data_IF_662423890487
#
_entry.id   IF_662423890487
#
_cell.length_a   1.000
_cell.length_b   1.000
_cell.length_c   1.000
_cell.angle_alpha   90.00
_cell.angle_beta   90.00
_cell.angle_gamma   90.00
#
_symmetry.space_group_name_H-M   'P 1'
#
loop_
_entity.id
_entity.type
_entity.pdbx_description
1 polymer ?
#
# COMPACT_ATOMS: atom_id res chain seq x y z
N UNK A 1 -28.95 -17.69 -77.81
CA UNK A 1 -29.39 -16.69 -77.24
C UNK A 1 -29.41 -16.70 -75.38
N UNK A 2 -29.60 -16.64 -74.50
CA UNK A 2 -30.07 -15.58 -73.39
C UNK A 2 -29.03 -15.88 -72.39
N UNK A 3 -27.89 -14.91 -71.87
CA UNK A 3 -27.18 -14.45 -70.78
C UNK A 3 -27.42 -14.51 -69.21
N UNK A 4 -27.39 -14.89 -68.46
CA UNK A 4 -28.04 -14.43 -66.97
C UNK A 4 -26.78 -15.37 -65.87
N UNK A 5 -25.36 -14.65 -66.04
CA UNK A 5 -25.48 -13.66 -64.71
C UNK A 5 -24.83 -14.63 -63.26
N UNK A 6 -23.78 -14.87 -62.93
CA UNK A 6 -23.09 -15.04 -61.61
C UNK A 6 -23.47 -14.11 -61.15
N UNK A 7 -23.94 -14.75 -59.83
CA UNK A 7 -24.36 -13.94 -58.33
C UNK A 7 -23.26 -14.38 -57.62
N UNK A 8 -22.27 -13.61 -57.19
CA UNK A 8 -21.54 -14.07 -56.27
C UNK A 8 -22.04 -13.99 -54.62
N UNK A 9 -22.35 -14.56 -53.79
CA UNK A 9 -22.28 -14.25 -52.68
C UNK A 9 -21.25 -13.78 -51.79
N UNK A 10 -21.46 -12.69 -51.44
CA UNK A 10 -20.26 -11.72 -50.35
C UNK A 10 -21.09 -12.28 -48.52
N UNK A 11 -20.06 -13.51 -48.57
CA UNK A 11 -20.29 -13.57 -46.90
C UNK A 11 -19.84 -12.00 -46.41
N UNK A 12 -21.16 -11.13 -45.40
CA UNK A 12 -20.43 -10.17 -44.30
C UNK A 12 -20.74 -10.95 -43.31
N UNK A 13 -19.11 -10.78 -43.12
CA UNK A 13 -18.96 -11.29 -41.55
C UNK A 13 -19.53 -10.24 -40.65
N UNK A 14 -20.26 -10.21 -40.07
CA UNK A 14 -21.28 -9.54 -39.30
C UNK A 14 -20.40 -9.40 -37.57
N UNK A 15 -19.23 -8.35 -37.46
CA UNK A 15 -18.74 -8.08 -36.01
C UNK A 15 -19.76 -7.47 -35.59
N UNK A 16 -20.51 -8.37 -34.30
CA UNK A 16 -20.98 -7.71 -33.45
C UNK A 16 -20.21 -7.21 -32.48
N UNK A 17 -19.32 -6.16 -31.66
CA UNK A 17 -18.58 -6.00 -31.52
C UNK A 17 -19.72 -4.81 -30.31
N UNK A 18 -19.43 -5.56 -28.73
CA UNK A 18 -20.69 -4.91 -28.08
C UNK A 18 -20.60 -3.59 -27.14
N UNK A 19 -21.73 -2.83 -27.66
CA UNK A 19 -21.69 -1.77 -26.60
C UNK A 19 -21.75 -2.04 -25.41
N UNK A 20 -20.14 -1.99 -24.88
CA UNK A 20 -19.83 -1.67 -23.34
C UNK A 20 -19.06 -0.30 -22.80
N UNK A 21 -20.49 0.70 -23.46
CA UNK A 21 -19.85 1.90 -22.90
C UNK A 21 -21.23 2.34 -21.49
N UNK A 22 -21.29 1.13 -21.10
CA UNK A 22 -21.91 1.39 -19.80
C UNK A 22 -20.67 1.69 -18.76
N UNK A 23 -20.45 3.10 -18.57
CA UNK A 23 -20.05 4.08 -17.72
C UNK A 23 -20.33 3.82 -16.17
N UNK A 24 -20.20 2.22 -16.05
CA UNK A 24 -19.74 2.06 -14.66
C UNK A 24 -19.33 3.73 -13.33
N UNK A 25 -20.31 3.77 -13.13
CA UNK A 25 -19.88 5.29 -12.13
C UNK A 25 -18.86 4.71 -11.09
N UNK A 26 -17.92 5.62 -11.42
CA UNK A 26 -16.62 5.57 -10.85
C UNK A 26 -17.28 6.05 -9.41
N UNK A 27 -17.32 5.06 -8.36
CA UNK A 27 -17.66 5.09 -7.33
C UNK A 27 -16.38 6.03 -6.93
N UNK A 28 -15.94 6.86 -7.31
CA UNK A 28 -14.67 7.77 -6.44
C UNK A 28 -15.56 7.80 -5.47
N UNK A 29 -14.64 6.93 -4.79
CA UNK A 29 -14.69 7.19 -3.17
C UNK A 29 -13.67 8.12 -3.23
N UNK A 30 -14.13 9.45 -2.88
CA UNK A 30 -13.39 10.79 -2.49
C UNK A 30 -13.03 10.28 -1.42
N UNK A 31 -11.87 9.48 -1.44
CA UNK A 31 -10.91 9.84 0.26
C UNK A 31 -10.94 10.94 0.27
N UNK A 32 -11.70 11.74 1.01
CA UNK A 32 -11.74 12.82 1.84
C UNK A 32 -10.28 12.81 2.46
N UNK A 33 -9.50 13.66 1.90
CA UNK A 33 -7.71 13.88 2.60
C UNK A 33 -8.26 14.39 3.90
N UNK A 34 -8.80 13.60 4.43
CA UNK A 34 -8.82 14.18 5.98
C UNK A 34 -7.30 14.05 6.58
N UNK A 35 -6.85 15.14 6.75
CA UNK A 35 -5.50 15.24 6.77
C UNK A 35 -4.22 14.18 7.52
N UNK A 36 -3.84 13.07 6.61
CA UNK A 36 -2.71 12.37 6.97
C UNK A 36 -2.06 13.40 7.95
N UNK A 37 -1.91 12.27 9.31
CA UNK A 37 -1.24 12.92 10.51
C UNK A 37 0.01 12.85 9.97
N UNK A 38 1.13 13.97 10.04
CA UNK A 38 2.64 13.95 9.83
C UNK A 38 3.24 12.70 10.72
N UNK A 39 3.81 11.74 10.15
CA UNK A 39 4.47 10.78 10.47
C UNK A 39 3.93 9.59 10.64
N UNK A 40 2.63 9.80 9.60
CA UNK A 40 1.84 8.28 9.95
C UNK A 40 2.19 6.94 9.28
N UNK A 41 2.80 5.78 9.75
CA UNK A 41 3.20 4.64 9.18
C UNK A 41 2.01 4.45 8.31
N UNK A 42 2.17 3.81 6.78
CA UNK A 42 1.26 3.48 5.72
C UNK A 42 2.07 1.96 5.64
N UNK A 43 1.38 1.07 6.00
CA UNK A 43 1.29 -0.47 5.36
C UNK A 43 0.22 -0.71 4.32
N UNK A 44 0.70 -0.92 3.24
CA UNK A 44 -0.07 -1.51 1.98
C UNK A 44 0.69 -3.03 1.87
N UNK A 45 -0.43 -4.24 2.12
CA UNK A 45 -0.26 -5.11 1.72
C UNK A 45 -1.18 -5.74 2.50
N UNK A 46 -1.70 -6.43 1.48
CA UNK A 46 -2.78 -7.54 1.57
C UNK A 46 -3.01 -8.28 2.69
N UNK A 47 -1.79 -8.98 3.11
CA UNK A 47 -1.72 -9.93 4.25
C UNK A 47 -2.44 -9.09 5.58
N UNK A 48 -2.32 -7.86 5.64
CA UNK A 48 -2.15 -7.24 6.67
C UNK A 48 -3.42 -7.01 6.98
N UNK A 49 -4.72 -7.59 6.31
CA UNK A 49 -6.04 -7.14 6.40
C UNK A 49 -6.55 -7.77 7.75
N UNK A 50 -5.78 -8.75 8.04
CA UNK A 50 -5.76 -9.47 9.60
C UNK A 50 -4.38 -9.26 9.68
N UNK A 51 -4.80 -7.92 10.92
CA UNK A 51 -3.27 -7.41 11.39
C UNK A 51 -2.47 -8.45 12.53
N UNK A 52 -3.49 -9.00 13.08
CA UNK A 52 -3.40 -9.85 14.15
C UNK A 52 -2.26 -11.11 13.59
N UNK A 53 -2.50 -11.40 12.53
CA UNK A 53 -1.58 -13.19 12.03
C UNK A 53 -0.97 -12.10 11.18
N UNK A 54 -0.49 -10.97 10.61
CA UNK A 54 0.07 -10.77 9.34
C UNK A 54 1.11 -10.27 10.28
N UNK A 55 1.43 -9.69 11.96
CA UNK A 55 2.64 -9.07 12.23
C UNK A 55 3.02 -10.37 13.35
N UNK A 56 2.45 -11.06 13.48
CA UNK A 56 2.82 -12.32 14.16
C UNK A 56 3.58 -13.22 13.40
N UNK A 57 3.22 -13.41 12.17
CA UNK A 57 4.31 -14.04 10.99
C UNK A 57 5.09 -13.11 10.15
N UNK A 58 5.16 -11.89 10.17
CA UNK A 58 6.26 -11.26 9.39
C UNK A 58 7.68 -10.77 10.01
N UNK A 59 8.37 -10.99 9.23
CA UNK A 59 10.03 -11.13 9.58
C UNK A 59 10.35 -9.76 8.74
N UNK A 60 10.19 -9.62 8.14
CA UNK A 60 9.96 -8.42 6.99
C UNK A 60 9.16 -7.80 7.13
N UNK A 61 8.83 -6.11 7.22
CA UNK A 61 7.82 -5.22 6.70
C UNK A 61 8.16 -3.96 6.09
N UNK A 62 7.75 -4.23 5.14
CA UNK A 62 7.71 -2.91 3.98
C UNK A 62 6.27 -1.89 4.61
N UNK A 63 6.78 -0.63 5.05
CA UNK A 63 6.00 0.28 5.10
C UNK A 63 6.66 1.80 4.69
N UNK A 64 5.77 2.89 4.25
CA UNK A 64 6.11 4.18 4.37
C UNK A 64 5.56 5.13 5.49
N UNK A 65 6.37 5.98 5.58
CA UNK A 65 6.07 7.18 6.40
C UNK A 65 5.32 8.40 5.94
N UNK A 66 4.32 8.68 5.99
CA UNK A 66 3.67 10.02 5.04
C UNK A 66 4.98 11.27 5.73
N UNK A 67 5.28 11.93 5.23
CA UNK A 67 5.77 13.71 5.64
C UNK A 67 7.00 12.84 6.35
N UNK A 68 7.81 11.90 6.79
CA UNK A 68 8.61 11.53 7.63
C UNK A 68 9.49 12.90 7.71
N UNK A 69 9.97 14.11 7.17
CA UNK A 69 10.59 15.24 7.82
C UNK A 69 11.92 14.87 6.71
N UNK A 70 12.69 16.08 7.40
CA UNK A 70 13.89 16.21 6.26
C UNK A 70 14.83 14.85 6.35
N UNK A 71 15.58 14.71 5.77
CA UNK A 71 16.98 13.58 5.66
C UNK A 71 17.78 12.94 7.15
N UNK A 72 18.04 13.87 7.99
CA UNK A 72 18.13 13.98 9.41
C UNK A 72 16.95 13.04 10.33
N UNK A 73 15.97 13.87 9.90
CA UNK A 73 14.66 13.24 10.78
C UNK A 73 14.39 11.57 10.19
N UNK A 74 14.56 11.00 8.86
CA UNK A 74 14.74 9.90 8.30
C UNK A 74 15.44 9.11 9.00
N UNK A 75 16.94 9.53 9.02
CA UNK A 75 17.98 8.75 9.80
C UNK A 75 17.76 8.68 11.28
N UNK A 76 17.03 9.69 11.61
CA UNK A 76 16.71 9.50 12.88
C UNK A 76 15.77 8.54 13.61
N UNK A 77 14.62 8.08 12.89
CA UNK A 77 13.56 7.14 13.07
C UNK A 77 14.42 5.72 12.82
N UNK A 78 14.81 6.03 11.44
CA UNK A 78 15.95 4.74 11.09
C UNK A 78 16.50 3.96 12.26
N UNK A 79 17.70 5.17 13.02
CA UNK A 79 18.57 4.75 14.08
C UNK A 79 17.57 4.15 14.67
N UNK A 80 16.67 4.78 15.19
CA UNK A 80 16.18 4.19 16.62
C UNK A 80 14.98 3.35 16.37
N UNK A 81 14.68 2.48 14.99
CA UNK A 81 14.38 1.23 14.95
C UNK A 81 15.34 0.45 14.87
N UNK A 82 16.23 0.82 14.57
CA UNK A 82 17.93 -0.23 14.80
C UNK A 82 18.43 -0.65 16.15
N UNK A 83 17.81 0.49 17.19
CA UNK A 83 18.32 0.22 18.21
C UNK A 83 17.99 -0.91 19.13
N UNK A 84 16.34 -1.57 19.02
CA UNK A 84 16.30 -2.88 19.25
C UNK A 84 16.59 -4.15 18.87
N UNK A 85 17.10 -5.06 19.93
CA UNK A 85 17.67 -6.27 19.56
C UNK A 85 17.31 -7.16 18.34
N UNK A 86 15.95 -7.03 18.59
CA UNK A 86 15.16 -7.85 17.87
C UNK A 86 15.26 -7.87 16.57
N UNK A 87 15.73 -6.57 15.75
CA UNK A 87 16.20 -5.88 14.60
C UNK A 87 17.56 -6.89 13.92
N UNK A 88 17.15 -6.77 12.89
CA UNK A 88 18.39 -7.33 11.79
C UNK A 88 18.93 -6.33 10.94
N UNK A 89 17.98 -6.08 10.76
CA UNK A 89 18.48 -4.24 9.38
C UNK A 89 17.34 -3.58 9.59
N UNK A 90 17.57 -1.97 8.84
CA UNK A 90 16.72 -1.45 8.46
C UNK A 90 17.51 -0.68 7.74
N UNK A 91 15.97 -0.68 6.28
CA UNK A 91 16.43 0.11 5.40
C UNK A 91 16.08 1.48 4.42
N UNK A 92 16.65 2.48 4.18
CA UNK A 92 15.85 3.41 3.22
C UNK A 92 15.98 3.01 2.32
N UNK A 93 14.46 3.24 1.90
CA UNK A 93 13.82 2.78 0.45
C UNK A 93 13.61 4.20 -0.39
N UNK A 94 13.37 4.48 -1.25
CA UNK A 94 12.95 5.54 -2.35
C UNK A 94 11.95 6.67 -1.65
N UNK A 95 12.03 7.98 -1.80
CA UNK A 95 10.92 8.78 -1.33
C UNK A 95 10.27 8.99 -2.62
N UNK A 96 8.90 8.94 -2.52
CA UNK A 96 8.26 9.07 -3.45
C UNK A 96 6.37 9.97 -3.14
N UNK A 97 6.82 11.33 -3.61
CA UNK A 97 5.74 12.22 -2.98
C UNK A 97 5.71 12.56 -1.93
N UNK A 98 5.55 12.71 -0.97
CA UNK A 98 5.84 13.07 0.62
C UNK A 98 5.83 12.00 1.25
N UNK A 99 5.76 10.66 0.44
CA UNK A 99 6.35 9.20 1.24
C UNK A 99 7.59 8.21 1.06
N UNK A 100 8.18 7.88 2.32
CA UNK A 100 9.49 7.81 2.65
C UNK A 100 9.36 6.63 2.82
N UNK A 101 9.44 5.51 1.97
CA UNK A 101 9.70 4.09 2.12
C UNK A 101 10.89 3.52 2.95
N UNK A 102 10.26 2.45 4.13
CA UNK A 102 11.35 1.98 4.76
C UNK A 102 11.06 1.00 5.23
N UNK A 103 12.23 -0.21 5.21
CA UNK A 103 12.13 -1.63 5.06
C UNK A 103 12.81 -2.14 6.54
N UNK A 104 11.88 -3.23 7.47
CA UNK A 104 12.47 -3.60 8.41
C UNK A 104 12.88 -5.07 8.60
N UNK A 105 13.89 -5.67 8.75
CA UNK A 105 14.07 -6.69 8.68
C UNK A 105 14.24 -7.22 10.52
N UNK A 106 13.55 -8.45 11.00
CA UNK A 106 13.60 -9.16 11.98
C UNK A 106 14.16 -10.53 12.66
N UNK A 107 15.42 -10.41 13.01
CA UNK A 107 15.49 -11.65 13.32
C UNK A 107 14.44 -13.08 13.58
N UNK A 108 13.33 -12.35 14.01
CA UNK A 108 12.48 -13.41 14.69
C UNK A 108 10.64 -12.51 14.33
N UNK A 109 9.77 -13.60 13.79
CA UNK A 109 8.75 -12.33 14.19
C UNK A 109 8.09 -11.84 15.80
N UNK A 110 7.06 -10.55 15.67
CA UNK A 110 7.07 -10.02 16.75
C UNK A 110 5.48 -9.86 16.44
N UNK A 111 4.82 -9.45 17.37
CA UNK A 111 3.19 -9.22 17.71
C UNK A 111 3.28 -7.93 17.74
N UNK A 112 1.77 -7.59 17.17
CA UNK A 112 1.39 -5.83 16.95
C UNK A 112 2.14 -4.64 18.03
N UNK A 113 1.78 -5.31 19.65
CA UNK A 113 2.43 -4.63 20.60
C UNK A 113 3.68 -3.95 20.53
N UNK A 114 4.51 -5.22 19.77
CA UNK A 114 5.75 -4.65 19.88
C UNK A 114 6.58 -3.61 18.89
N UNK A 115 5.56 -3.64 17.57
CA UNK A 115 5.58 -3.09 16.28
C UNK A 115 5.32 -1.81 16.88
N UNK A 116 4.15 -1.19 17.66
CA UNK A 116 3.35 -0.37 18.48
C UNK A 116 4.31 0.09 19.16
N UNK A 117 4.88 -0.08 19.84
CA UNK A 117 6.33 0.26 20.79
C UNK A 117 7.23 0.79 20.49
N UNK A 118 7.67 0.55 18.80
CA UNK A 118 8.72 0.57 18.38
C UNK A 118 8.47 1.82 17.15
N UNK A 119 7.70 1.76 16.80
CA UNK A 119 7.06 3.13 15.80
C UNK A 119 7.04 4.38 16.96
N UNK A 120 6.64 3.93 18.42
CA UNK A 120 6.40 5.00 18.89
C UNK A 120 7.84 5.69 19.59
N UNK A 121 8.46 4.84 19.97
CA UNK A 121 9.71 5.05 20.35
C UNK A 121 10.59 5.71 18.76
N UNK A 122 10.16 5.47 17.95
CA UNK A 122 10.93 6.52 16.63
C UNK A 122 9.99 7.92 16.55
N UNK A 123 9.16 7.86 16.67
CA UNK A 123 8.55 9.07 17.12
C UNK A 123 7.19 8.99 15.67
N UNK A 124 6.78 7.87 15.27
CA UNK A 124 5.74 7.17 15.09
C UNK A 124 4.26 7.17 14.99
N UNK A 125 3.61 7.77 15.55
CA UNK A 125 2.47 7.89 16.68
C UNK A 125 0.64 7.25 15.90
N UNK A 126 0.80 7.60 14.65
CA UNK A 126 0.05 7.07 13.86
C UNK A 126 -0.20 6.19 12.62
N UNK A 127 -1.12 5.47 12.54
CA UNK A 127 -0.70 3.92 11.05
C UNK A 127 -2.13 3.59 10.40
N UNK A 128 -2.09 3.83 9.50
CA UNK A 128 -2.76 3.46 8.40
C UNK A 128 -2.13 2.02 7.56
N UNK A 129 -3.43 0.81 7.70
CA UNK A 129 -3.20 -0.32 7.30
C UNK A 129 -4.01 -0.23 6.03
N UNK A 130 -3.77 -0.73 5.20
CA UNK A 130 -4.53 -0.96 3.80
C UNK A 130 -5.03 0.84 3.61
N UNK A 131 -6.61 0.55 3.25
CA UNK A 131 -7.58 1.25 3.07
C UNK A 131 -8.50 1.62 4.57
N UNK A 132 -7.91 0.96 5.43
CA UNK A 132 -8.64 1.16 6.93
C UNK A 132 -8.40 2.42 7.28
N UNK A 133 -9.48 3.13 8.47
CA UNK A 133 -9.25 4.68 9.07
C UNK A 133 -7.30 4.69 9.36
N UNK A 134 -6.83 5.95 9.82
CA UNK A 134 -5.64 6.00 10.64
C UNK A 134 -6.43 6.08 11.87
N UNK A 135 -5.18 4.86 12.89
CA UNK A 135 -5.76 4.85 13.91
C UNK A 135 -4.26 5.18 14.88
N UNK A 136 -4.26 5.45 16.23
CA UNK A 136 -3.12 5.54 16.84
C UNK A 136 -2.53 4.41 16.83
N UNK A 137 -1.06 4.17 16.75
CA UNK A 137 -0.03 3.14 16.87
C UNK A 137 -0.38 1.73 17.60
N UNK A 138 -0.88 2.17 19.09
CA UNK A 138 -1.22 1.23 19.99
C UNK A 138 -2.84 1.25 20.03
N UNK A 139 -3.49 1.23 19.11
CA UNK A 139 -4.90 0.58 18.58
C UNK A 139 -5.04 -0.41 17.31
N UNK A 140 -3.78 -0.71 16.93
CA UNK A 140 -3.03 -1.70 15.74
C UNK A 140 -4.21 -2.49 16.03
#
# INVERSE_FOLDING_TARGET
MKILKTVSISFLLGVAVLNSTAFGKNNNVSINFSDIPVKTVCIKNAAAADANKFFSEATVLFFEVYKAGSKDEVAKIIASLKKDAAVESVTEGKLTGDYQSITITLKSAKNKAWFASEFKKAGLNTVRINNNPIVEVDKM
#
